data_IF_436106778363
#
_entry.id   IF_436106778363
#
_cell.length_a   1.000
_cell.length_b   1.000
_cell.length_c   1.000
_cell.angle_alpha   90.00
_cell.angle_beta   90.00
_cell.angle_gamma   90.00
#
_symmetry.space_group_name_H-M   'P 1'
#
loop_
_entity.id
_entity.type
_entity.pdbx_description
1 polymer ?
#
# COMPACT_ATOMS: atom_id res chain seq x y z
N UNK A 1 0.02 37.35 62.86
CA UNK A 1 1.13 37.03 62.19
C UNK A 1 0.35 36.31 60.61
N UNK A 2 0.34 37.13 59.71
CA UNK A 2 -0.37 37.11 58.66
C UNK A 2 0.87 36.81 57.39
N UNK A 3 0.96 35.12 56.96
CA UNK A 3 1.81 35.22 56.16
C UNK A 3 1.62 35.34 54.53
N UNK A 4 1.20 35.86 53.90
CA UNK A 4 1.43 36.72 52.32
C UNK A 4 2.48 35.20 51.65
N UNK A 5 1.57 34.93 50.81
CA UNK A 5 2.12 33.82 49.67
C UNK A 5 2.36 34.36 48.43
N UNK A 6 3.43 34.77 48.03
CA UNK A 6 3.44 34.98 46.51
C UNK A 6 3.88 34.00 45.39
N UNK A 7 2.80 34.13 44.38
CA UNK A 7 3.01 32.93 43.59
C UNK A 7 3.94 33.81 42.30
N UNK A 8 4.88 33.28 42.05
CA UNK A 8 5.70 33.70 40.91
C UNK A 8 5.44 33.02 39.67
N UNK A 9 4.51 33.57 38.52
CA UNK A 9 3.97 33.11 37.36
C UNK A 9 5.65 33.15 36.91
N UNK A 10 5.98 31.78 36.49
CA UNK A 10 7.35 31.49 35.18
C UNK A 10 6.31 31.52 33.86
N UNK A 11 6.99 32.90 32.92
CA UNK A 11 6.26 33.03 30.97
C UNK A 11 7.47 31.93 31.09
N UNK A 12 7.09 30.80 30.09
CA UNK A 12 7.72 30.08 29.42
C UNK A 12 7.75 30.95 27.92
N UNK A 13 8.61 31.28 27.23
CA UNK A 13 9.05 31.94 25.95
C UNK A 13 8.84 30.80 24.92
N UNK A 14 7.99 30.54 23.80
CA UNK A 14 8.68 28.97 23.23
C UNK A 14 9.34 30.13 22.02
N UNK A 15 10.28 29.57 21.91
CA UNK A 15 11.44 30.35 20.23
C UNK A 15 10.81 29.39 19.56
N UNK A 16 10.37 29.96 18.30
CA UNK A 16 10.10 29.63 16.82
C UNK A 16 11.83 29.39 16.45
N UNK A 17 11.96 27.95 16.09
CA UNK A 17 13.19 28.05 15.35
C UNK A 17 12.60 27.33 14.00
N UNK A 18 13.11 29.02 13.24
CA UNK A 18 12.80 29.30 12.23
C UNK A 18 13.95 27.94 11.23
N UNK A 19 13.45 27.23 10.58
CA UNK A 19 14.13 26.35 9.77
C UNK A 19 14.43 27.23 8.52
N UNK A 20 15.64 27.53 8.49
CA UNK A 20 16.22 28.25 6.90
C UNK A 20 17.09 27.61 6.46
N UNK A 21 16.71 26.25 5.20
CA UNK A 21 17.23 25.76 4.71
C UNK A 21 16.71 24.42 4.20
N UNK A 22 16.22 24.02 4.17
CA UNK A 22 15.51 22.84 3.18
C UNK A 22 15.43 23.13 2.15
N UNK A 23 16.46 22.52 1.38
CA UNK A 23 17.00 22.44 -0.37
C UNK A 23 16.18 22.00 -0.78
N UNK A 24 15.22 22.16 -1.71
CA UNK A 24 14.13 21.46 -2.45
C UNK A 24 15.04 20.07 -3.21
N UNK A 25 15.08 19.15 -2.95
CA UNK A 25 15.98 17.74 -3.33
C UNK A 25 14.57 17.47 -4.35
N UNK A 26 14.45 18.34 -5.38
CA UNK A 26 13.67 18.06 -6.62
C UNK A 26 14.55 16.46 -6.40
N UNK A 27 13.35 15.78 -6.56
CA UNK A 27 13.76 13.92 -6.70
C UNK A 27 14.04 13.45 -8.31
N UNK A 28 15.40 12.70 -8.95
CA UNK A 28 15.39 13.13 -9.91
C UNK A 28 15.56 11.27 -9.93
N UNK A 29 15.11 11.11 -10.73
CA UNK A 29 15.28 9.27 -11.31
C UNK A 29 17.19 9.37 -11.05
N UNK A 30 17.14 8.18 -10.39
CA UNK A 30 18.51 6.89 -10.65
C UNK A 30 18.69 6.41 -11.15
N UNK A 31 19.66 5.39 -11.83
CA UNK A 31 19.88 4.55 -13.14
C UNK A 31 20.58 3.51 -12.40
N UNK A 32 20.85 3.34 -10.93
CA UNK A 32 21.26 2.55 -9.88
C UNK A 32 20.82 1.87 -8.91
N UNK A 33 20.05 0.65 -9.15
CA UNK A 33 19.39 0.19 -7.76
C UNK A 33 19.83 0.41 -6.40
N UNK A 34 21.36 -0.34 -6.59
CA UNK A 34 21.95 -0.48 -5.76
C UNK A 34 22.49 1.16 -4.49
N UNK A 35 22.49 2.49 -5.35
CA UNK A 35 22.86 3.72 -5.26
C UNK A 35 21.77 3.92 -4.66
N UNK A 36 20.35 3.71 -5.13
CA UNK A 36 18.86 4.49 -4.75
C UNK A 36 18.24 3.88 -3.56
N UNK A 37 18.42 2.41 -3.38
CA UNK A 37 18.79 1.32 -2.01
C UNK A 37 19.87 2.06 -0.76
N UNK A 38 20.63 2.18 -1.24
CA UNK A 38 21.54 3.33 -0.46
C UNK A 38 20.76 4.74 0.23
N UNK A 39 20.80 5.23 -0.74
CA UNK A 39 20.34 6.90 -0.67
C UNK A 39 18.53 6.49 0.10
N UNK A 40 17.60 5.30 -0.20
CA UNK A 40 16.41 5.38 0.35
C UNK A 40 16.64 4.79 2.07
N UNK A 41 17.30 3.89 2.33
CA UNK A 41 18.08 4.08 3.63
C UNK A 41 18.57 5.30 4.34
N UNK A 42 19.65 5.73 3.78
CA UNK A 42 19.64 7.41 4.34
C UNK A 42 19.00 8.05 4.53
N UNK A 43 18.31 8.40 3.88
CA UNK A 43 16.95 9.45 3.71
C UNK A 43 15.61 8.47 4.42
N UNK A 44 15.64 7.59 5.07
CA UNK A 44 14.29 7.04 5.75
C UNK A 44 13.39 7.26 4.94
N UNK A 45 12.76 6.92 3.76
CA UNK A 45 12.07 6.73 2.43
C UNK A 45 12.29 5.97 2.05
N UNK A 46 10.75 5.72 1.32
CA UNK A 46 10.37 4.59 0.81
C UNK A 46 10.81 4.63 -1.03
N UNK A 47 11.46 3.90 -1.79
CA UNK A 47 11.84 3.91 -2.83
C UNK A 47 10.72 2.95 -3.98
N UNK A 48 10.91 3.93 -4.78
CA UNK A 48 10.21 3.83 -6.22
C UNK A 48 11.09 3.28 -6.90
N UNK A 49 11.17 1.49 -7.44
CA UNK A 49 11.48 1.27 -8.74
C UNK A 49 10.54 1.02 -9.64
N UNK A 50 11.18 1.39 -11.10
CA UNK A 50 10.30 1.42 -12.36
C UNK A 50 10.79 0.92 -13.36
N UNK A 51 10.79 -1.23 -13.70
CA UNK A 51 11.07 -1.39 -14.44
C UNK A 51 10.66 -1.13 -15.74
N UNK A 52 11.59 -0.98 -17.02
CA UNK A 52 11.11 0.00 -18.17
C UNK A 52 11.95 -1.62 -19.01
N UNK A 53 11.01 -1.52 -20.43
CA UNK A 53 11.66 -2.36 -21.57
C UNK A 53 13.21 -2.17 -21.73
N UNK A 54 13.63 -2.76 -22.22
CA UNK A 54 15.37 -2.36 -22.44
C UNK A 54 15.74 -1.02 -23.57
N UNK A 55 14.25 -1.52 -24.56
CA UNK A 55 14.57 -0.60 -25.69
C UNK A 55 13.02 0.99 -25.34
N UNK A 56 13.56 1.72 -24.37
CA UNK A 56 12.79 2.78 -24.31
C UNK A 56 12.34 3.37 -25.72
N UNK A 57 10.98 2.61 -26.23
CA UNK A 57 10.46 3.77 -26.96
C UNK A 57 10.35 5.14 -26.81
N UNK A 58 10.65 6.41 -26.95
CA UNK A 58 9.90 7.68 -26.59
C UNK A 58 9.09 7.35 -26.17
N UNK A 59 7.74 6.81 -26.55
CA UNK A 59 6.42 7.09 -25.86
C UNK A 59 6.59 6.00 -24.46
N UNK A 60 7.86 5.28 -24.02
CA UNK A 60 7.52 4.67 -22.68
C UNK A 60 8.03 5.54 -21.68
N UNK A 61 8.75 6.49 -21.56
CA UNK A 61 9.00 7.42 -20.76
C UNK A 61 8.07 8.09 -20.18
N UNK A 62 6.81 7.86 -21.34
CA UNK A 62 5.58 8.67 -20.14
C UNK A 62 5.24 8.38 -18.41
N UNK A 63 5.56 7.54 -18.05
CA UNK A 63 5.38 7.27 -16.61
C UNK A 63 6.44 8.02 -15.86
N UNK A 64 7.66 8.06 -16.27
CA UNK A 64 8.92 8.86 -15.34
C UNK A 64 8.66 10.06 -15.82
N UNK A 65 8.43 10.86 -16.87
CA UNK A 65 7.56 12.22 -17.17
C UNK A 65 6.55 12.55 -16.44
N UNK A 66 5.29 11.51 -16.43
CA UNK A 66 4.44 12.22 -15.79
C UNK A 66 4.22 11.92 -14.48
N UNK A 67 5.28 11.22 -13.83
CA UNK A 67 5.64 11.40 -12.12
C UNK A 67 6.76 12.51 -11.91
N UNK A 68 7.15 12.96 -12.82
CA UNK A 68 7.85 14.19 -13.04
C UNK A 68 7.35 15.60 -12.68
N UNK A 69 6.34 15.55 -14.05
CA UNK A 69 5.62 16.79 -14.61
C UNK A 69 4.44 17.19 -14.19
N UNK A 70 3.55 15.73 -13.88
CA UNK A 70 2.44 15.97 -13.59
C UNK A 70 1.82 17.07 -11.85
N UNK A 71 1.29 17.87 -11.61
CA UNK A 71 1.23 18.42 -10.40
C UNK A 71 0.85 18.08 -9.53
N UNK A 72 -0.12 16.84 -9.26
CA UNK A 72 -0.80 16.65 -8.47
C UNK A 72 0.25 14.97 -8.06
N UNK A 73 0.87 14.27 -8.88
CA UNK A 73 2.15 13.64 -9.01
C UNK A 73 3.26 13.80 -8.65
N UNK A 74 4.07 15.02 -8.63
CA UNK A 74 5.41 15.16 -8.29
C UNK A 74 5.65 15.66 -6.72
N UNK A 75 4.35 16.02 -6.16
CA UNK A 75 4.74 16.07 -5.01
C UNK A 75 4.59 14.39 -3.75
N UNK A 76 3.86 13.74 -5.06
CA UNK A 76 4.00 12.46 -3.68
C UNK A 76 5.39 11.63 -4.26
N UNK A 77 5.50 11.91 -5.50
CA UNK A 77 7.06 11.05 -6.09
C UNK A 77 7.94 11.64 -5.35
N UNK A 78 7.93 13.05 -5.18
CA UNK A 78 9.38 13.78 -4.46
C UNK A 78 9.28 13.31 -3.08
N UNK A 79 8.30 12.30 -2.40
CA UNK A 79 8.20 11.76 -1.46
C UNK A 79 9.49 10.49 -1.34
N UNK A 80 9.55 10.15 -2.12
CA UNK A 80 10.37 8.61 -2.69
C UNK A 80 11.41 8.81 -3.32
N UNK A 81 12.34 7.94 -2.85
CA UNK A 81 13.38 7.88 -3.98
C UNK A 81 13.67 6.52 -5.44
N UNK A 82 13.58 7.51 -5.91
CA UNK A 82 12.69 7.15 -7.61
C UNK A 82 14.14 6.13 -7.94
N UNK A 83 13.97 5.37 -8.70
CA UNK A 83 14.90 4.42 -9.78
C UNK A 83 14.74 4.20 -10.80
N UNK A 84 15.19 4.15 -11.98
CA UNK A 84 14.56 3.82 -13.29
C UNK A 84 15.49 2.34 -13.87
N UNK A 85 15.32 1.30 -13.72
CA UNK A 85 15.78 0.47 -14.42
C UNK A 85 15.72 -0.68 -15.85
N UNK A 86 16.47 -1.48 -16.81
CA UNK A 86 16.17 -1.80 -17.33
C UNK A 86 15.40 -3.21 -17.35
N UNK A 87 14.65 -3.80 -17.80
CA UNK A 87 14.09 -5.37 -17.14
C UNK A 87 15.38 -5.99 -17.69
N UNK A 88 16.93 -5.87 -18.44
CA UNK A 88 17.37 -6.57 -18.36
C UNK A 88 18.58 -6.41 -17.32
N UNK A 89 18.65 -5.42 -16.06
CA UNK A 89 18.95 -4.98 -15.23
C UNK A 89 19.34 -6.17 -14.40
N UNK A 90 20.79 -6.38 -13.78
CA UNK A 90 21.14 -7.54 -13.35
C UNK A 90 21.48 -6.93 -12.30
N UNK A 91 21.82 -7.95 -11.44
CA UNK A 91 22.33 -7.68 -9.39
C UNK A 91 22.80 -8.86 -8.93
N UNK A 92 24.13 -8.72 -7.73
CA UNK A 92 24.44 -9.88 -7.26
C UNK A 92 23.76 -10.36 -5.60
N UNK A 93 22.99 -11.11 -6.07
CA UNK A 93 22.26 -11.43 -4.97
C UNK A 93 23.13 -13.30 -4.09
N UNK A 94 23.48 -13.35 -2.97
CA UNK A 94 24.62 -14.46 -2.50
C UNK A 94 25.44 -14.94 -3.50
N UNK A 95 26.16 -13.72 -4.40
CA UNK A 95 27.54 -14.16 -5.05
C UNK A 95 27.17 -14.34 -6.64
N UNK A 96 25.47 -14.93 -7.12
CA UNK A 96 24.97 -15.15 -7.86
C UNK A 96 24.59 -14.12 -8.48
N UNK A 97 24.57 -13.77 -9.91
CA UNK A 97 24.18 -12.83 -11.10
C UNK A 97 22.54 -13.34 -11.35
N UNK A 98 21.62 -12.48 -10.76
CA UNK A 98 20.29 -12.91 -11.66
C UNK A 98 20.14 -11.63 -12.09
N UNK A 99 19.22 -11.46 -13.11
CA UNK A 99 17.85 -10.33 -13.66
C UNK A 99 17.18 -9.69 -12.36
N UNK A 100 17.25 -8.68 -11.94
CA UNK A 100 17.02 -7.46 -10.64
C UNK A 100 15.48 -8.36 -10.78
N UNK A 101 14.61 -8.19 -12.21
CA UNK A 101 13.22 -8.27 -11.71
C UNK A 101 12.61 -10.06 -11.76
N UNK A 102 14.19 -10.63 -11.78
CA UNK A 102 13.54 -12.27 -11.43
C UNK A 102 14.07 -12.22 -10.42
N UNK A 103 14.40 -11.65 -9.50
CA UNK A 103 14.34 -11.96 -7.79
C UNK A 103 13.31 -12.05 -7.04
N UNK A 104 12.67 -12.56 -6.13
CA UNK A 104 11.65 -13.03 -5.52
C UNK A 104 10.61 -12.42 -5.21
N UNK A 105 12.07 -11.23 -4.45
CA UNK A 105 10.84 -10.01 -3.95
C UNK A 105 9.71 -9.54 -4.74
N UNK A 106 10.13 -9.18 -6.75
CA UNK A 106 9.19 -9.23 -7.42
C UNK A 106 8.83 -9.86 -8.03
N UNK A 107 8.25 -11.22 -7.81
CA UNK A 107 7.71 -12.54 -8.56
C UNK A 107 6.65 -11.76 -9.37
N UNK A 108 5.50 -11.07 -8.38
CA UNK A 108 3.81 -10.62 -8.69
C UNK A 108 4.35 -9.58 -9.85
N UNK A 109 5.36 -9.36 -10.23
CA UNK A 109 5.64 -8.68 -11.38
C UNK A 109 5.52 -9.40 -12.94
N UNK A 110 5.48 -10.97 -12.53
CA UNK A 110 5.84 -11.89 -13.36
C UNK A 110 6.48 -11.72 -15.03
N UNK A 111 7.72 -11.38 -14.29
CA UNK A 111 8.63 -10.28 -15.28
C UNK A 111 7.97 -9.60 -16.22
N UNK A 112 6.96 -9.00 -15.98
CA UNK A 112 6.79 -7.67 -16.95
C UNK A 112 6.92 -6.39 -16.12
N UNK A 113 6.91 -5.26 -17.16
CA UNK A 113 7.13 -4.03 -16.97
C UNK A 113 6.47 -3.40 -15.58
N UNK A 114 6.67 -2.24 -14.62
CA UNK A 114 6.05 -2.25 -13.72
C UNK A 114 6.42 -1.43 -12.96
N UNK A 115 6.01 -1.16 -11.68
CA UNK A 115 6.48 -0.02 -10.68
C UNK A 115 6.29 -1.06 -9.33
N UNK A 116 7.61 -1.06 -8.70
CA UNK A 116 7.34 -1.87 -7.46
C UNK A 116 7.72 -0.55 -6.18
N UNK A 117 7.23 -0.92 -5.05
CA UNK A 117 7.54 0.10 -4.17
C UNK A 117 8.22 -0.77 -2.74
N UNK A 118 9.26 0.25 -1.79
CA UNK A 118 10.38 -0.62 -1.38
C UNK A 118 10.32 0.56 0.09
N UNK A 119 9.92 -0.14 0.96
CA UNK A 119 9.49 0.51 2.04
C UNK A 119 11.14 0.46 2.75
N UNK A 120 11.84 1.49 3.08
CA UNK A 120 12.81 2.26 4.38
C UNK A 120 12.20 3.07 5.44
N UNK A 121 11.22 3.50 5.37
CA UNK A 121 10.71 4.24 6.47
C UNK A 121 11.03 4.48 8.09
N UNK A 122 11.14 3.15 7.86
CA UNK A 122 11.24 2.63 9.85
C UNK A 122 12.01 1.40 9.89
N UNK A 123 13.00 1.38 10.28
CA UNK A 123 13.96 0.56 10.59
C UNK A 123 14.09 -0.74 11.78
N UNK A 124 12.28 -0.07 12.41
CA UNK A 124 11.77 -1.37 13.43
C UNK A 124 10.57 -1.89 12.95
N UNK A 125 9.88 -1.33 11.65
CA UNK A 125 8.90 -2.03 11.02
C UNK A 125 9.64 -3.40 10.76
N UNK A 126 8.42 -4.20 10.41
CA UNK A 126 8.64 -5.66 9.79
C UNK A 126 8.18 -5.54 7.70
N UNK A 127 7.71 -4.23 7.83
CA UNK A 127 7.82 -3.97 6.74
C UNK A 127 9.32 -3.35 5.81
N UNK A 128 10.19 -2.83 6.78
CA UNK A 128 11.40 -2.47 6.23
C UNK A 128 12.06 -3.11 5.58
N UNK A 129 12.79 -2.56 4.31
CA UNK A 129 13.53 -3.67 3.12
C UNK A 129 12.50 -4.24 2.38
N UNK A 130 11.02 -4.39 2.26
CA UNK A 130 10.40 -5.30 1.80
C UNK A 130 9.50 -4.79 0.33
N UNK A 131 9.49 -5.22 -0.24
CA UNK A 131 8.58 -4.59 -1.45
C UNK A 131 7.09 -4.68 -0.65
N UNK A 132 6.30 -3.52 -0.68
CA UNK A 132 4.91 -3.19 -0.57
C UNK A 132 4.42 -3.17 -1.35
N UNK A 133 4.39 -2.51 -2.42
CA UNK A 133 3.23 -2.41 -3.41
C UNK A 133 4.22 -2.89 -4.97
N UNK A 134 3.54 -3.19 -5.76
CA UNK A 134 3.79 -3.67 -7.22
C UNK A 134 2.50 -3.01 -8.05
N UNK A 135 3.12 -2.92 -9.04
CA UNK A 135 2.08 -2.17 -10.01
C UNK A 135 2.64 -2.56 -11.63
N UNK A 136 2.05 -3.41 -12.43
CA UNK A 136 2.13 -4.00 -13.46
C UNK A 136 1.34 -2.97 -14.77
N UNK A 137 2.60 -2.54 -15.27
CA UNK A 137 1.83 -1.41 -16.64
C UNK A 137 0.98 -2.10 -17.74
N UNK A 138 0.81 -3.34 -17.40
CA UNK A 138 -0.02 -4.02 -18.45
C UNK A 138 -1.78 -3.93 -17.57
N UNK A 139 -2.11 -3.14 -16.32
CA UNK A 139 -3.09 -3.00 -16.24
C UNK A 139 -3.85 -1.70 -16.60
N UNK A 140 -5.33 -2.14 -17.14
CA UNK A 140 -5.88 -0.68 -17.81
C UNK A 140 -5.68 0.20 -16.98
N UNK A 141 -5.36 1.52 -17.88
CA UNK A 141 -5.09 2.89 -17.32
C UNK A 141 -4.00 2.59 -16.69
N UNK A 142 -2.88 1.89 -16.71
CA UNK A 142 -1.97 1.84 -16.11
C UNK A 142 -0.55 3.69 -15.88
N UNK A 143 -1.24 4.43 -16.99
CA UNK A 143 -0.73 5.79 -16.46
C UNK A 143 -1.49 6.51 -16.69
N UNK A 144 -3.05 6.07 -15.93
CA UNK A 144 -4.00 7.50 -16.00
C UNK A 144 -3.27 8.18 -14.31
N UNK A 145 -3.89 9.75 -13.96
CA UNK A 145 -3.60 10.08 -12.86
C UNK A 145 -4.18 9.85 -11.65
N UNK A 146 -5.38 9.48 -11.87
CA UNK A 146 -6.12 8.64 -10.90
C UNK A 146 -5.34 7.51 -10.12
N UNK A 147 -5.18 6.46 -11.09
CA UNK A 147 -4.63 5.32 -11.07
C UNK A 147 -3.08 5.40 -10.00
N UNK A 148 -1.78 6.60 -10.79
CA UNK A 148 -0.71 6.55 -10.02
C UNK A 148 -1.02 7.54 -8.48
N UNK A 149 -2.16 8.18 -8.85
CA UNK A 149 -2.01 8.98 -6.96
C UNK A 149 -2.95 7.44 -6.34
N UNK A 150 -3.63 6.92 -6.48
CA UNK A 150 -4.30 6.36 -5.61
C UNK A 150 -3.14 4.93 -5.39
N UNK A 151 -2.02 4.06 -6.29
CA UNK A 151 -0.71 3.89 -5.75
C UNK A 151 0.13 4.77 -4.82
N UNK A 152 0.38 6.13 -4.75
CA UNK A 152 1.68 6.50 -4.15
C UNK A 152 0.91 7.28 -2.90
N UNK A 153 -0.48 7.22 -2.95
CA UNK A 153 -1.20 7.05 -1.39
C UNK A 153 -1.45 6.10 -0.86
N UNK A 154 -1.42 5.46 -0.80
CA UNK A 154 -1.63 3.72 -0.24
C UNK A 154 -1.13 3.86 1.00
N UNK A 155 -2.43 3.77 2.32
CA UNK A 155 -1.49 3.79 3.84
C UNK A 155 -0.29 2.21 3.77
N UNK A 156 0.57 2.74 5.05
CA UNK A 156 1.56 2.24 5.38
C UNK A 156 0.51 0.31 6.04
N UNK A 157 1.18 -0.50 4.92
CA UNK A 157 0.74 -2.03 5.14
C UNK A 157 1.74 -3.06 4.55
N UNK A 158 1.02 -4.28 4.45
CA UNK A 158 1.78 -5.27 3.91
C UNK A 158 1.23 -5.05 2.14
N UNK A 159 1.69 -5.88 1.46
CA UNK A 159 2.23 -5.81 -0.19
C UNK A 159 0.78 -6.50 -0.45
N UNK A 160 -0.12 -7.18 0.26
CA UNK A 160 -1.52 -7.88 0.08
C UNK A 160 -2.37 -7.22 0.30
N UNK A 161 -2.38 -5.99 2.02
CA UNK A 161 -3.23 -5.33 1.85
C UNK A 161 -3.39 -4.31 1.27
N UNK A 162 -2.45 -3.35 1.04
CA UNK A 162 -2.48 -2.33 -0.13
C UNK A 162 -2.25 -2.60 -1.47
N UNK A 163 -2.38 -4.11 -2.27
CA UNK A 163 -2.42 -4.49 -3.38
C UNK A 163 -4.14 -4.56 -3.74
N UNK A 164 -4.60 -4.77 -2.31
CA UNK A 164 -6.28 -5.04 -1.84
C UNK A 164 -7.26 -3.68 -1.66
N UNK A 165 -6.03 -2.79 -1.54
CA UNK A 165 -6.80 -1.45 -0.91
C UNK A 165 -6.41 -0.80 -2.63
N UNK A 166 -6.00 -0.32 -3.30
CA UNK A 166 -5.20 -0.04 -4.93
C UNK A 166 -6.74 -0.77 -5.37
N UNK A 167 -6.76 -2.14 -5.48
CA UNK A 167 -7.81 -2.45 -6.47
C UNK A 167 -9.40 -1.97 -6.25
N UNK A 168 -9.14 -1.47 -4.60
CA UNK A 168 -10.89 -0.67 -4.18
C UNK A 168 -10.63 0.87 -4.95
N UNK A 169 -9.53 1.31 -4.57
CA UNK A 169 -9.33 2.27 -5.55
C UNK A 169 -9.76 2.58 -6.47
N UNK A 170 -8.74 1.95 -7.50
CA UNK A 170 -8.83 2.12 -8.58
C UNK A 170 -10.82 1.56 -9.65
N UNK A 171 -11.20 0.98 -8.98
CA UNK A 171 -12.52 0.57 -9.42
C UNK A 171 -13.41 1.83 -10.11
N UNK A 172 -13.83 1.65 -10.85
CA UNK A 172 -14.57 2.11 -11.79
C UNK A 172 -15.85 3.23 -11.26
N UNK A 173 -16.22 2.71 -10.38
CA UNK A 173 -17.23 3.30 -9.52
C UNK A 173 -17.33 3.90 -8.28
N UNK A 174 -15.56 4.36 -8.24
CA UNK A 174 -15.05 5.07 -6.96
C UNK A 174 -15.97 4.80 -5.79
N UNK A 175 -15.55 3.31 -5.03
CA UNK A 175 -16.19 2.98 -3.77
C UNK A 175 -15.24 3.56 -2.31
N UNK A 176 -16.21 4.45 -1.87
CA UNK A 176 -15.91 5.02 -0.36
C UNK A 176 -15.11 4.48 0.90
N UNK A 177 -14.78 3.15 0.73
CA UNK A 177 -14.43 2.18 1.98
C UNK A 177 -13.45 2.75 2.24
N UNK A 178 -12.48 3.06 1.29
CA UNK A 178 -11.09 3.75 1.52
C UNK A 178 -10.50 5.21 1.79
N UNK A 179 -11.81 5.29 2.37
CA UNK A 179 -11.96 7.16 2.60
C UNK A 179 -11.92 7.56 3.99
N UNK A 180 -11.91 6.55 4.86
CA UNK A 180 -11.48 6.51 6.52
C UNK A 180 -9.90 6.59 6.73
N UNK A 181 -9.87 6.14 8.00
CA UNK A 181 -8.55 5.75 8.01
C UNK A 181 -8.42 4.29 8.12
N UNK A 182 -7.26 4.00 7.48
CA UNK A 182 -6.69 2.70 7.83
C UNK A 182 -6.24 2.09 8.74
N UNK A 183 -6.72 1.54 9.89
CA UNK A 183 -6.50 1.33 11.48
C UNK A 183 -6.25 -0.12 11.50
N UNK A 184 -4.64 -0.10 12.03
CA UNK A 184 -3.79 -1.62 12.20
C UNK A 184 -4.74 -2.65 12.99
N UNK A 185 -5.55 -2.51 13.80
CA UNK A 185 -6.20 -3.34 14.23
C UNK A 185 -7.36 -3.94 13.22
N UNK A 186 -7.74 -2.99 12.59
CA UNK A 186 -8.85 -3.58 11.25
C UNK A 186 -7.99 -4.49 10.56
N UNK A 187 -6.96 -4.03 10.01
CA UNK A 187 -5.48 -4.35 9.02
C UNK A 187 -5.37 -5.81 9.71
N UNK A 188 -4.84 -5.80 11.00
CA UNK A 188 -4.80 -7.32 11.53
C UNK A 188 -6.13 -8.41 11.41
N UNK A 189 -6.94 -7.64 11.54
CA UNK A 189 -8.33 -8.63 11.89
C UNK A 189 -8.36 -9.54 10.28
N UNK A 190 -8.71 -8.45 9.65
CA UNK A 190 -8.69 -8.97 8.21
C UNK A 190 -7.40 -9.93 7.41
N UNK A 191 -6.09 -9.78 7.87
CA UNK A 191 -5.06 -10.58 7.55
C UNK A 191 -5.18 -11.90 8.02
N UNK A 192 -5.41 -12.16 9.83
CA UNK A 192 -5.91 -12.92 10.28
C UNK A 192 -6.62 -13.61 9.85
N UNK A 193 -7.56 -13.12 8.97
CA UNK A 193 -9.05 -13.72 8.36
C UNK A 193 -8.69 -14.78 7.04
N UNK A 194 -8.35 -13.44 6.40
CA UNK A 194 -7.65 -14.04 5.13
C UNK A 194 -6.87 -15.43 5.59
N UNK A 195 -5.78 -15.46 6.40
CA UNK A 195 -4.76 -16.63 6.46
C UNK A 195 -5.73 -17.42 7.21
N UNK A 196 -6.43 -17.62 8.20
CA UNK A 196 -7.31 -18.43 7.83
C UNK A 196 -8.35 -19.42 6.99
N UNK A 197 -8.96 -18.31 5.88
CA UNK A 197 -9.50 -18.83 4.86
C UNK A 197 -8.31 -19.37 3.94
N UNK A 198 -7.07 -18.85 3.71
CA UNK A 198 -6.43 -19.37 3.05
C UNK A 198 -5.81 -20.94 3.27
N UNK A 199 -5.65 -21.29 4.84
CA UNK A 199 -5.13 -22.56 5.28
C UNK A 199 -6.28 -23.44 5.53
N UNK A 200 -7.37 -22.86 5.12
CA UNK A 200 -8.31 -24.21 5.04
C UNK A 200 -9.45 -24.51 3.48
N UNK A 201 -8.54 -23.39 2.81
CA UNK A 201 -8.70 -23.39 1.78
C UNK A 201 -10.51 -23.03 1.19
N UNK A 202 -11.38 -22.24 2.05
CA UNK A 202 -12.59 -22.41 1.96
C UNK A 202 -12.92 -20.05 1.93
N UNK A 203 -13.57 -19.81 1.39
CA UNK A 203 -14.41 -18.27 2.18
C UNK A 203 -15.39 -18.83 2.66
N UNK A 204 -15.15 -17.54 3.66
CA UNK A 204 -16.37 -17.63 4.81
C UNK A 204 -16.32 -16.76 5.60
N UNK A 205 -17.56 -16.42 6.24
CA UNK A 205 -17.61 -15.60 7.75
C UNK A 205 -17.31 -16.09 8.73
N UNK A 206 -16.23 -16.87 8.80
CA UNK A 206 -15.86 -18.16 10.24
C UNK A 206 -15.62 -17.48 11.34
N UNK A 207 -16.74 -18.10 12.18
CA UNK A 207 -16.96 -17.41 13.87
C UNK A 207 -17.13 -16.00 13.72
N UNK A 208 -17.63 -15.68 12.70
CA UNK A 208 -18.35 -14.09 12.40
C UNK A 208 -18.96 -13.55 13.92
N UNK A 209 -19.65 -14.43 14.52
CA UNK A 209 -20.37 -13.82 15.62
C UNK A 209 -19.55 -13.21 16.82
N UNK A 210 -18.39 -14.53 17.11
CA UNK A 210 -17.19 -13.92 18.11
C UNK A 210 -16.62 -12.98 17.47
N UNK A 211 -16.12 -12.59 16.51
CA UNK A 211 -15.06 -12.04 15.70
C UNK A 211 -15.89 -10.43 15.98
N UNK A 212 -17.09 -10.54 15.70
CA UNK A 212 -17.69 -9.32 15.57
C UNK A 212 -17.91 -8.82 16.96
N UNK A 213 -18.13 -9.35 17.86
CA UNK A 213 -18.14 -8.74 19.60
C UNK A 213 -16.97 -7.98 19.58
N UNK A 214 -16.32 -8.85 19.34
CA UNK A 214 -14.56 -8.71 19.85
C UNK A 214 -13.63 -7.40 18.89
N UNK A 215 -14.32 -7.61 17.49
CA UNK A 215 -13.72 -6.41 16.76
C UNK A 215 -14.43 -5.13 17.54
N UNK A 216 -15.76 -5.18 17.38
CA UNK A 216 -16.51 -3.87 18.16
C UNK A 216 -15.85 -3.42 19.00
N UNK A 217 -16.04 -3.99 20.20
CA UNK A 217 -15.40 -3.83 21.32
C UNK A 217 -14.22 -2.67 21.57
N UNK A 218 -13.32 -3.26 20.02
CA UNK A 218 -12.12 -2.58 19.97
C UNK A 218 -11.92 -1.39 19.24
N UNK A 219 -13.11 -1.05 18.52
CA UNK A 219 -13.33 -0.19 17.53
C UNK A 219 -13.77 1.67 18.20
N UNK A 220 -13.09 1.96 18.00
CA UNK A 220 -13.44 3.96 18.60
C UNK A 220 -14.94 4.38 18.27
N UNK A 221 -15.56 4.32 19.28
CA UNK A 221 -16.91 5.96 19.36
C UNK A 221 -17.79 4.78 19.17
N UNK A 222 -17.88 3.43 19.13
CA UNK A 222 -19.17 2.48 19.74
C UNK A 222 -19.01 1.87 18.20
N UNK A 223 -18.49 2.04 17.43
CA UNK A 223 -19.08 1.51 16.03
C UNK A 223 -18.95 -0.11 16.21
N UNK A 224 -20.13 -0.48 14.96
CA UNK A 224 -19.98 -2.45 14.99
C UNK A 224 -19.32 -2.87 13.19
N UNK A 225 -18.72 -4.19 13.72
CA UNK A 225 -18.05 -4.27 12.53
C UNK A 225 -18.58 -4.70 11.19
N UNK A 226 -18.32 -4.50 10.27
CA UNK A 226 -18.65 -4.96 8.82
C UNK A 226 -17.64 -6.05 8.44
N UNK A 227 -17.81 -6.76 7.92
CA UNK A 227 -16.84 -7.84 7.21
C UNK A 227 -17.73 -8.58 5.17
N UNK A 228 -16.84 -8.43 4.70
CA UNK A 228 -16.65 -8.78 3.36
C UNK A 228 -15.92 -9.98 2.98
N UNK A 229 -15.89 -11.10 2.45
CA UNK A 229 -15.27 -11.86 1.90
C UNK A 229 -15.54 -12.29 0.46
N UNK A 230 -14.35 -12.56 -0.13
CA UNK A 230 -13.86 -13.21 -0.88
C UNK A 230 -13.01 -14.13 -1.51
N UNK A 231 -13.04 -14.97 -3.37
CA UNK A 231 -11.42 -15.55 -3.15
C UNK A 231 -11.39 -15.45 -4.74
N UNK A 232 -10.69 -15.17 -5.26
CA UNK A 232 -9.99 -15.15 -6.49
C UNK A 232 -10.07 -16.82 -7.55
N UNK A 233 -10.57 -16.56 -8.73
CA UNK A 233 -10.26 -17.90 -9.55
C UNK A 233 -8.92 -18.26 -9.10
N UNK A 234 -8.49 -19.89 -9.55
CA UNK A 234 -7.14 -20.58 -9.11
C UNK A 234 -6.32 -19.84 -9.92
N UNK A 235 -4.67 -19.49 -9.23
CA UNK A 235 -3.74 -19.45 -10.42
C UNK A 235 -3.32 -18.20 -10.69
N UNK A 236 -4.30 -16.73 -10.32
CA UNK A 236 -4.18 -15.43 -10.47
C UNK A 236 -2.92 -15.13 -9.80
N UNK A 237 -2.23 -14.40 -10.22
CA UNK A 237 -1.41 -13.29 -9.58
C UNK A 237 -1.88 -12.15 -8.68
N UNK A 238 -1.35 -11.45 -7.73
CA UNK A 238 -1.83 -11.09 -6.66
C UNK A 238 -2.69 -9.65 -7.04
N UNK A 239 -2.65 -8.82 -8.29
CA UNK A 239 -2.93 -7.61 -8.19
C UNK A 239 -4.22 -7.93 -9.13
N UNK A 240 -4.59 -8.99 -10.18
CA UNK A 240 -5.35 -9.73 -11.24
C UNK A 240 -6.67 -10.53 -9.77
N UNK A 241 -5.83 -11.29 -9.12
CA UNK A 241 -6.55 -11.82 -7.77
C UNK A 241 -7.27 -10.69 -6.73
N UNK A 242 -6.92 -9.39 -6.49
CA UNK A 242 -6.75 -8.62 -5.92
C UNK A 242 -8.69 -7.63 -6.62
N UNK A 243 -8.22 -7.60 -7.50
CA UNK A 243 -9.22 -6.76 -9.08
C UNK A 243 -10.34 -8.06 -9.18
N UNK A 244 -10.25 -9.36 -9.26
CA UNK A 244 -10.93 -10.09 -9.02
C UNK A 244 -11.99 -10.28 -7.80
N UNK A 245 -11.74 -10.43 -6.95
CA UNK A 245 -12.17 -10.43 -5.46
C UNK A 245 -13.25 -9.00 -5.34
N UNK A 246 -12.73 -7.69 -5.67
CA UNK A 246 -13.59 -6.43 -5.71
C UNK A 246 -14.21 -6.41 -6.60
N UNK A 247 -14.32 -7.05 -7.75
CA UNK A 247 -15.32 -7.71 -8.86
C UNK A 247 -16.50 -8.63 -8.63
N UNK A 248 -15.94 -9.25 -7.65
CA UNK A 248 -17.16 -10.66 -6.92
C UNK A 248 -17.69 -9.65 -5.80
N UNK A 249 -17.21 -8.77 -4.84
CA UNK A 249 -18.07 -8.08 -4.33
C UNK A 249 -19.12 -7.29 -4.46
N UNK A 250 -18.57 -6.40 -6.02
CA UNK A 250 -19.55 -5.71 -6.90
C UNK A 250 -21.16 -6.23 -7.47
N UNK A 251 -20.51 -7.62 -7.39
CA UNK A 251 -21.91 -8.55 -7.59
C UNK A 251 -22.84 -8.73 -7.10
N UNK A 252 -22.37 -8.52 -5.54
CA UNK A 252 -23.57 -8.65 -4.56
C UNK A 252 -23.85 -7.55 -3.47
N UNK A 253 -25.43 -7.20 -3.88
CA UNK A 253 -26.11 -6.18 -3.44
C UNK A 253 -25.39 -5.95 -2.06
N UNK A 254 -25.06 -6.87 -0.87
CA UNK A 254 -24.85 -6.84 0.18
C UNK A 254 -23.03 -6.47 0.60
N UNK A 255 -22.34 -7.07 -0.52
CA UNK A 255 -21.01 -6.57 -0.33
C UNK A 255 -20.95 -5.79 -0.86
N UNK A 256 -21.30 -5.05 -1.70
CA UNK A 256 -21.09 -4.27 -2.44
C UNK A 256 -21.97 -2.76 -1.86
N UNK A 257 -22.65 -2.92 -1.09
CA UNK A 257 -23.22 -2.01 -0.09
C UNK A 257 -22.03 -1.62 1.11
N UNK A 258 -21.63 -2.78 1.47
CA UNK A 258 -20.52 -2.32 2.57
C UNK A 258 -19.38 -1.37 1.85
N UNK A 259 -18.87 -2.13 0.78
CA UNK A 259 -17.50 -1.75 0.01
C UNK A 259 -17.94 -0.15 -0.80
N UNK A 260 -19.05 -0.05 -1.22
CA UNK A 260 -19.53 1.58 -1.55
C UNK A 260 -19.57 2.38 -1.01
N UNK A 261 -19.72 1.77 0.82
CA UNK A 261 -20.43 3.04 1.36
C UNK A 261 -18.96 3.54 2.18
N UNK A 262 -19.17 4.47 2.70
CA UNK A 262 -17.78 5.41 3.42
C UNK A 262 -18.28 4.80 4.95
N UNK A 263 -16.76 4.37 5.65
CA UNK A 263 -16.47 3.88 6.77
C UNK A 263 -15.38 5.00 7.46
N UNK A 264 -15.78 5.39 8.78
CA UNK A 264 -14.72 5.97 9.72
C UNK A 264 -13.55 5.81 9.83
N UNK A 265 -13.70 3.65 9.66
CA UNK A 265 -12.22 3.15 9.83
C UNK A 265 -12.44 1.55 9.06
N UNK A 266 -11.24 1.46 8.08
CA UNK A 266 -11.33 0.09 7.74
C UNK A 266 -9.58 -0.67 7.56
N UNK A 267 -9.94 -2.08 7.28
CA UNK A 267 -8.44 -2.77 6.91
C UNK A 267 -9.40 -3.60 5.90
N UNK A 268 -7.99 -4.28 5.00
CA UNK A 268 -8.51 -5.01 3.50
C UNK A 268 -6.46 -6.20 3.86
N UNK A 269 -6.64 -7.15 4.16
CA UNK A 269 -5.61 -7.91 3.00
C UNK A 269 -6.34 -9.35 2.23
N UNK A 270 -5.68 -9.75 2.11
CA UNK A 270 -5.44 -11.20 1.32
C UNK A 270 -4.57 -12.36 1.29
N UNK A 271 -4.31 -13.49 1.27
CA UNK A 271 -3.70 -14.64 1.32
C UNK A 271 -4.11 -15.75 0.18
N UNK A 272 -3.15 -16.20 -0.35
CA UNK A 272 -3.11 -17.38 -1.16
C UNK A 272 -3.00 -18.80 -0.35
N UNK A 273 -4.10 -19.35 -0.51
CA UNK A 273 -4.01 -20.63 -0.12
C UNK A 273 -3.11 -21.75 -0.83
N UNK A 274 -2.98 -23.10 -0.35
CA UNK A 274 -2.15 -23.81 -1.14
C UNK A 274 -3.08 -24.59 -2.34
N UNK A 275 -4.06 -24.25 -2.59
CA UNK A 275 -5.04 -24.32 -3.86
C UNK A 275 -4.58 -23.07 -4.58
N UNK A 276 -3.49 -22.48 -5.02
CA UNK A 276 -3.45 -21.34 -5.58
C UNK A 276 -4.85 -20.22 -5.97
N UNK A 277 -5.74 -20.20 -4.67
CA UNK A 277 -6.20 -19.17 -4.96
C UNK A 277 -6.36 -18.23 -3.81
N UNK A 278 -6.49 -16.53 -4.05
CA UNK A 278 -6.37 -15.66 -3.10
C UNK A 278 -7.90 -15.42 -2.45
N UNK A 279 -7.95 -15.20 -0.90
CA UNK A 279 -8.76 -15.10 -0.49
C UNK A 279 -8.71 -13.46 0.35
N UNK A 280 -9.65 -13.01 0.13
CA UNK A 280 -9.75 -11.23 1.13
C UNK A 280 -10.65 -11.06 1.22
N UNK A 281 -10.55 -10.29 2.41
CA UNK A 281 -11.10 -9.95 3.85
C UNK A 281 -11.32 -8.27 3.99
N UNK A 282 -11.99 -7.70 3.60
CA UNK A 282 -12.30 -6.26 4.13
C UNK A 282 -13.34 -6.22 5.44
N UNK A 283 -12.73 -5.78 6.14
CA UNK A 283 -13.47 -5.19 7.50
C UNK A 283 -13.62 -3.61 7.67
N UNK A 284 -14.87 -2.86 8.14
CA UNK A 284 -14.80 -2.08 8.67
C UNK A 284 -15.41 -1.59 9.41
N UNK A 285 -15.74 -0.21 10.62
CA UNK A 285 -15.95 0.14 11.65
C UNK A 285 -17.21 1.18 11.10
N UNK A 286 -18.36 1.01 10.99
CA UNK A 286 -19.57 1.50 10.73
C UNK A 286 -20.91 2.06 12.15
N UNK A 287 -21.28 3.11 11.84
CA UNK A 287 -22.49 3.10 13.02
C UNK A 287 -23.60 2.41 12.43
#
# INVERSE_FOLDING_TARGET
MTVRVMTAAWIVTVAWASWAGAQEATSSWLDSYSAAMAQARQSSRQMIVYFHQDELELAEDKLAQKLMHDEVLRPLADQNVLVRVPMSSRARVGGQEIQLVGHASFAELQGQPGLAIIDFTDPKSELYGHVISIYPLSLPDAFSRHNLQALLTLPHGSLTQRSLILAVRIHPEDPASTDGVFLTTLAQESESHSQHQARINQQGHHNWDSRFQRISARLPGGHAAKEVCAESWPGMGLIAAALDCVHSWRQSSGHWSAVRNRHPYYGYDMKRGSNGIWYATGIFGSR
#
